data_IF_151108400871
#
_entry.id   IF_151108400871
#
_cell.length_a   1.000
_cell.length_b   1.000
_cell.length_c   1.000
_cell.angle_alpha   90.00
_cell.angle_beta   90.00
_cell.angle_gamma   90.00
#
_symmetry.space_group_name_H-M   'P 1'
#
loop_
_entity.id
_entity.type
_entity.pdbx_description
1 polymer ?
#
# COMPACT_ATOMS: atom_id res chain seq x y z
N UNK A 1 -26.63 46.01 52.69
CA UNK A 1 -28.50 45.26 51.65
C UNK A 1 -28.01 44.66 50.58
N UNK A 2 -28.26 43.47 50.52
CA UNK A 2 -27.35 42.25 50.95
C UNK A 2 -27.40 41.48 49.71
N UNK A 3 -26.98 40.26 49.76
CA UNK A 3 -27.11 38.54 49.16
C UNK A 3 -27.23 38.50 48.01
N UNK A 4 -26.41 37.26 47.41
CA UNK A 4 -26.41 36.18 47.64
C UNK A 4 -25.36 35.56 46.63
N UNK A 5 -23.72 34.73 47.09
CA UNK A 5 -24.57 32.98 46.79
C UNK A 5 -24.47 32.43 45.73
N UNK A 6 -24.20 31.66 45.08
CA UNK A 6 -23.34 30.13 45.47
C UNK A 6 -23.00 29.67 43.80
N UNK A 7 -22.30 28.27 44.21
CA UNK A 7 -21.78 27.84 42.92
C UNK A 7 -21.70 27.11 41.77
N UNK A 8 -21.61 26.86 41.07
CA UNK A 8 -21.31 24.63 40.86
C UNK A 8 -20.49 24.80 39.38
N UNK A 9 -19.59 23.74 39.49
CA UNK A 9 -19.28 22.74 38.70
C UNK A 9 -18.93 23.54 37.13
N UNK A 10 -18.28 22.61 36.38
CA UNK A 10 -17.48 21.60 36.06
C UNK A 10 -16.68 21.19 35.46
N UNK A 11 -15.72 20.39 36.37
CA UNK A 11 -14.05 19.86 35.96
C UNK A 11 -14.79 18.94 34.85
N UNK A 12 -14.18 19.53 33.67
CA UNK A 12 -13.78 18.60 32.83
C UNK A 12 -12.41 18.06 32.35
N UNK A 13 -12.27 17.14 33.18
CA UNK A 13 -11.03 16.47 33.07
C UNK A 13 -10.76 15.97 31.79
N UNK A 14 -10.42 16.48 30.89
CA UNK A 14 -10.14 15.60 29.04
C UNK A 14 -8.59 14.76 29.91
N UNK A 15 -9.08 13.72 29.75
CA UNK A 15 -8.48 12.40 29.64
C UNK A 15 -7.58 12.46 28.91
N UNK A 16 -5.95 12.35 29.11
CA UNK A 16 -5.30 11.57 28.25
C UNK A 16 -5.20 10.73 28.00
N UNK A 17 -6.03 10.50 26.83
CA UNK A 17 -5.89 9.01 25.66
C UNK A 17 -4.61 8.78 25.04
N UNK A 18 -4.20 7.87 24.98
CA UNK A 18 -3.33 7.01 24.27
C UNK A 18 -2.68 7.77 23.33
N UNK A 19 -1.75 8.26 22.93
CA UNK A 19 -0.60 8.36 22.14
C UNK A 19 -0.34 7.19 21.41
N UNK A 20 -1.40 6.59 20.47
CA UNK A 20 -1.14 5.73 19.42
C UNK A 20 -0.05 6.08 18.86
N UNK A 21 0.99 5.68 18.91
CA UNK A 21 2.43 5.81 17.98
C UNK A 21 2.01 5.13 16.53
N UNK A 22 1.41 5.77 15.59
CA UNK A 22 1.54 5.92 14.27
C UNK A 22 3.31 5.65 13.76
N UNK A 23 4.05 4.81 13.75
CA UNK A 23 5.21 4.76 13.12
C UNK A 23 5.05 4.93 11.94
N UNK A 24 6.01 5.59 11.22
CA UNK A 24 6.10 5.49 9.71
C UNK A 24 6.58 4.28 9.34
N UNK A 25 5.83 3.62 8.08
CA UNK A 25 6.00 2.73 8.09
C UNK A 25 7.60 2.32 7.01
N UNK A 26 8.89 3.54 8.28
CA UNK A 26 10.05 2.97 7.69
C UNK A 26 10.76 1.64 7.49
N UNK A 27 10.77 1.29 6.72
CA UNK A 27 11.71 0.07 5.71
C UNK A 27 11.93 -1.08 6.81
N UNK A 28 10.54 -1.68 7.09
CA UNK A 28 10.73 -3.13 7.43
C UNK A 28 11.75 -4.58 6.60
N UNK A 29 13.01 -4.39 6.77
CA UNK A 29 14.32 -5.13 6.26
C UNK A 29 14.63 -5.70 7.68
N UNK A 30 13.60 -7.15 7.83
CA UNK A 30 14.08 -7.85 8.36
C UNK A 30 13.77 -9.56 7.68
N UNK A 31 14.28 -9.84 6.60
CA UNK A 31 13.76 -10.74 5.80
C UNK A 31 14.21 -11.85 6.34
N UNK A 32 13.72 -12.69 7.30
CA UNK A 32 13.67 -14.67 6.92
C UNK A 32 12.88 -14.30 5.41
N UNK A 33 13.51 -15.44 4.73
CA UNK A 33 12.86 -15.90 3.52
C UNK A 33 11.60 -16.56 3.96
N UNK A 34 10.66 -16.78 3.08
CA UNK A 34 9.59 -17.78 3.44
C UNK A 34 8.80 -17.60 4.79
N UNK A 35 7.99 -16.92 4.95
CA UNK A 35 6.93 -16.86 6.41
C UNK A 35 6.01 -18.06 6.01
N UNK A 36 6.19 -19.14 7.48
CA UNK A 36 5.29 -20.29 6.98
C UNK A 36 3.60 -19.93 7.22
N UNK A 37 3.14 -20.66 6.58
CA UNK A 37 1.57 -20.35 6.56
C UNK A 37 1.50 -19.39 5.00
N UNK A 38 2.29 -19.46 4.53
CA UNK A 38 2.14 -17.94 3.23
C UNK A 38 2.96 -18.89 1.94
N UNK A 39 2.25 -18.05 1.17
CA UNK A 39 3.26 -18.64 -0.28
C UNK A 39 5.17 -18.09 -0.17
N UNK A 40 5.70 -18.90 -0.83
CA UNK A 40 7.38 -18.32 -0.94
C UNK A 40 7.29 -17.05 -1.35
N UNK A 41 8.45 -16.87 -1.77
CA UNK A 41 8.59 -15.60 -2.32
C UNK A 41 8.83 -16.20 -3.67
N UNK A 42 9.26 -17.05 -4.11
CA UNK A 42 9.69 -18.19 -5.35
C UNK A 42 8.29 -17.92 -6.18
N UNK A 43 7.17 -18.47 -5.21
CA UNK A 43 5.68 -18.57 -5.58
C UNK A 43 5.16 -17.60 -6.12
N UNK A 44 5.36 -16.32 -5.67
CA UNK A 44 4.86 -15.25 -5.69
C UNK A 44 5.42 -14.78 -6.87
N UNK A 45 7.16 -14.81 -7.67
CA UNK A 45 7.46 -14.10 -8.17
C UNK A 45 6.73 -14.84 -9.76
N UNK A 46 7.02 -16.27 -9.21
CA UNK A 46 5.93 -16.88 -10.36
C UNK A 46 4.63 -16.62 -10.57
N UNK A 47 3.86 -16.30 -9.61
CA UNK A 47 2.62 -15.09 -9.88
C UNK A 47 2.74 -13.87 -10.47
N UNK A 48 3.79 -13.28 -10.32
CA UNK A 48 4.04 -11.95 -10.68
C UNK A 48 4.49 -12.24 -12.80
N UNK A 49 5.11 -13.55 -13.10
CA UNK A 49 5.80 -13.41 -13.79
C UNK A 49 4.54 -14.25 -14.83
N UNK A 50 3.89 -14.81 -14.31
CA UNK A 50 2.48 -15.28 -15.24
C UNK A 50 1.21 -14.42 -15.29
N UNK A 51 1.25 -12.94 -14.27
CA UNK A 51 0.31 -11.72 -14.30
C UNK A 51 1.12 -11.06 -15.78
N UNK A 52 2.49 -11.21 -15.49
CA UNK A 52 2.70 -9.93 -16.41
C UNK A 52 2.82 -10.70 -17.98
N UNK A 53 2.79 -11.84 -18.62
CA UNK A 53 3.17 -12.50 -19.38
C UNK A 53 1.46 -13.08 -20.03
N UNK A 54 0.50 -12.53 -19.10
CA UNK A 54 -0.95 -12.27 -19.20
C UNK A 54 -1.63 -10.99 -20.18
N UNK A 55 -0.50 -10.17 -20.18
CA UNK A 55 -0.75 -8.68 -20.31
C UNK A 55 0.33 -8.27 -21.47
N UNK A 56 -0.49 -7.68 -22.84
CA UNK A 56 0.50 -6.61 -23.67
C UNK A 56 1.80 -6.14 -22.83
N UNK A 57 2.67 -6.19 -23.70
CA UNK A 57 3.88 -5.58 -23.60
C UNK A 57 3.99 -4.08 -22.80
N UNK A 58 3.01 -3.52 -23.74
CA UNK A 58 2.85 -2.10 -23.34
C UNK A 58 1.76 -1.77 -22.16
N UNK A 59 1.22 -2.85 -21.68
CA UNK A 59 0.34 -2.70 -20.17
C UNK A 59 0.89 -3.05 -19.39
N UNK A 60 2.05 -3.99 -19.56
CA UNK A 60 2.80 -5.06 -18.23
C UNK A 60 3.61 -3.57 -17.49
N UNK A 61 4.62 -2.74 -18.44
CA UNK A 61 5.31 -1.94 -18.22
C UNK A 61 4.89 -0.70 -17.03
N UNK A 62 3.75 -0.66 -17.15
CA UNK A 62 2.83 0.62 -16.40
C UNK A 62 1.53 -0.35 -15.40
N UNK A 63 1.82 -1.54 -15.70
CA UNK A 63 1.02 -2.45 -14.32
C UNK A 63 1.56 -3.00 -13.11
N UNK A 64 2.47 -2.72 -12.84
CA UNK A 64 3.42 -2.90 -11.76
C UNK A 64 4.28 -1.81 -11.52
N UNK A 65 4.04 -1.17 -10.75
CA UNK A 65 5.25 0.21 -10.28
C UNK A 65 6.52 -0.06 -9.61
N UNK A 66 7.71 -0.47 -10.44
CA UNK A 66 9.02 -1.05 -10.04
C UNK A 66 9.61 0.54 -9.27
N UNK A 67 10.30 -0.05 -8.31
CA UNK A 67 11.49 1.13 -7.46
C UNK A 67 11.74 2.22 -8.61
N UNK A 68 11.93 2.00 -9.63
CA UNK A 68 12.78 2.77 -10.52
C UNK A 68 11.83 3.43 -11.26
N UNK A 69 10.63 2.77 -12.05
CA UNK A 69 9.63 4.03 -12.13
C UNK A 69 8.48 4.64 -11.40
N UNK A 70 8.58 4.14 -9.99
CA UNK A 70 8.38 5.34 -8.72
C UNK A 70 8.96 6.21 -8.39
N UNK A 71 10.67 6.17 -8.47
CA UNK A 71 11.55 7.08 -8.79
C UNK A 71 11.35 8.04 -9.60
N UNK A 72 11.15 7.70 -10.69
CA UNK A 72 10.81 8.35 -11.95
C UNK A 72 10.14 9.35 -11.87
N UNK A 73 8.97 8.62 -12.03
CA UNK A 73 7.46 9.27 -11.54
C UNK A 73 7.54 10.32 -10.23
N UNK A 74 7.66 10.31 -9.12
CA UNK A 74 8.56 11.06 -7.93
C UNK A 74 9.25 12.39 -8.60
N UNK A 75 10.31 11.94 -9.13
CA UNK A 75 11.03 13.33 -9.39
C UNK A 75 10.32 13.79 -10.89
N UNK A 76 9.70 13.63 -11.54
CA UNK A 76 8.74 14.12 -12.52
C UNK A 76 7.55 14.77 -11.98
N UNK A 77 6.99 14.75 -11.00
CA UNK A 77 5.82 14.98 -10.22
C UNK A 77 7.16 16.83 -9.40
N UNK A 78 7.89 15.97 -8.22
CA UNK A 78 8.88 17.38 -8.00
C UNK A 78 9.37 18.11 -9.01
N UNK A 79 9.66 18.16 -10.48
CA UNK A 79 10.08 19.02 -11.28
C UNK A 79 9.53 18.93 -12.68
N UNK A 80 7.96 19.56 -12.01
CA UNK A 80 7.08 19.59 -13.31
C UNK A 80 7.71 20.21 -14.23
N UNK A 81 8.99 21.54 -14.82
CA UNK A 81 9.00 22.10 -15.37
C UNK A 81 10.28 21.65 -16.17
N UNK A 82 10.99 20.68 -15.43
CA UNK A 82 12.02 19.53 -16.29
C UNK A 82 11.36 19.06 -17.14
N UNK A 83 11.82 19.50 -18.30
CA UNK A 83 10.79 18.53 -19.93
C UNK A 83 11.94 17.42 -19.95
N UNK A 84 13.01 17.34 -20.11
CA UNK A 84 14.13 16.18 -20.30
C UNK A 84 14.36 14.51 -19.78
N UNK A 85 13.12 14.53 -18.44
CA UNK A 85 12.78 13.48 -17.91
C UNK A 85 11.54 12.86 -18.78
N UNK A 86 12.08 11.59 -19.19
CA UNK A 86 11.22 10.53 -20.01
C UNK A 86 10.83 11.56 -21.30
N UNK A 87 9.75 10.84 -22.41
CA UNK A 87 8.59 11.58 -22.99
C UNK A 87 7.56 12.49 -22.28
N UNK A 88 7.12 13.28 -22.77
CA UNK A 88 5.81 13.85 -22.89
C UNK A 88 4.77 13.08 -22.49
N UNK A 89 4.39 12.15 -23.23
CA UNK A 89 3.20 11.03 -22.79
C UNK A 89 3.05 10.43 -21.79
N UNK A 90 4.45 9.92 -20.86
CA UNK A 90 4.46 9.62 -19.40
C UNK A 90 4.83 10.53 -18.80
N UNK A 91 5.25 11.75 -18.85
CA UNK A 91 5.20 13.07 -17.98
C UNK A 91 3.58 13.67 -17.92
N UNK A 92 2.52 13.45 -19.24
CA UNK A 92 0.98 13.62 -18.90
C UNK A 92 0.74 12.37 -18.43
N UNK A 93 0.56 11.12 -18.27
CA UNK A 93 0.30 10.38 -17.35
C UNK A 93 0.95 10.42 -16.13
N UNK A 94 1.86 10.76 -15.72
CA UNK A 94 2.32 10.47 -14.40
C UNK A 94 1.35 11.52 -13.69
N UNK A 95 1.59 12.81 -14.16
CA UNK A 95 0.79 13.78 -13.28
C UNK A 95 -0.74 13.84 -13.54
N UNK A 96 -1.21 12.91 -14.70
CA UNK A 96 -2.87 12.41 -14.56
C UNK A 96 -2.63 11.65 -13.42
N UNK A 97 -2.30 10.68 -13.28
CA UNK A 97 -2.34 9.84 -12.31
C UNK A 97 -2.00 9.33 -10.83
N UNK A 98 -1.25 10.29 -10.67
CA UNK A 98 0.10 10.54 -9.05
C UNK A 98 -0.35 11.69 -8.51
N UNK A 99 -0.37 11.79 -7.55
CA UNK A 99 -0.08 13.13 -6.58
C UNK A 99 0.68 12.71 -5.62
N UNK A 100 1.61 13.92 -5.13
CA UNK A 100 2.29 13.91 -3.83
C UNK A 100 1.49 13.95 -2.91
N UNK A 101 1.81 13.82 -1.99
CA UNK A 101 1.77 13.78 -0.33
C UNK A 101 1.94 15.15 0.39
N UNK A 102 1.38 15.62 1.63
CA UNK A 102 1.44 17.00 2.21
C UNK A 102 3.13 17.33 1.86
N UNK A 103 4.21 15.91 2.05
CA UNK A 103 5.50 16.64 2.68
C UNK A 103 6.40 16.31 1.18
N UNK A 104 5.57 16.40 0.19
CA UNK A 104 6.38 15.87 -1.18
C UNK A 104 7.36 14.45 -1.43
N UNK A 105 6.65 13.99 -0.44
CA UNK A 105 8.18 12.78 -0.31
C UNK A 105 7.49 11.03 -1.08
N UNK A 106 6.28 11.22 -0.92
CA UNK A 106 5.59 10.00 -1.06
C UNK A 106 4.37 10.12 -1.91
N UNK A 107 4.42 9.21 -3.22
CA UNK A 107 3.09 9.21 -4.38
C UNK A 107 2.14 8.33 -3.78
N UNK A 108 0.88 8.84 -4.27
CA UNK A 108 -0.15 8.52 -3.76
C UNK A 108 -1.15 8.51 -5.00
N UNK A 109 -2.01 7.74 -5.19
CA UNK A 109 -3.02 7.62 -5.78
C UNK A 109 -4.45 7.48 -5.41
N UNK A 110 -5.79 8.57 -5.55
CA UNK A 110 -6.59 8.38 -4.81
C UNK A 110 -6.62 8.48 -3.47
N UNK A 111 -5.64 9.08 -2.90
CA UNK A 111 -5.48 9.31 -1.95
C UNK A 111 -4.70 8.35 -0.97
N UNK A 112 -4.18 7.54 -1.50
CA UNK A 112 -3.73 6.20 -1.28
C UNK A 112 -2.07 6.13 -1.61
N UNK A 113 -1.55 5.64 -0.76
CA UNK A 113 0.02 5.27 -1.13
C UNK A 113 0.23 4.55 -1.97
N UNK A 114 1.36 4.51 -2.61
CA UNK A 114 1.52 3.70 -4.47
C UNK A 114 1.97 2.65 -3.98
N UNK A 115 1.52 1.15 -4.05
CA UNK A 115 2.30 0.18 -4.00
C UNK A 115 3.55 0.33 -4.82
N UNK A 116 4.89 -0.20 -4.38
CA UNK A 116 5.82 -0.71 -5.04
C UNK A 116 5.91 -2.34 -5.73
N UNK A 117 6.18 -2.48 -6.50
CA UNK A 117 6.00 -4.06 -7.18
C UNK A 117 7.30 -4.84 -5.88
N UNK A 118 7.87 -4.60 -5.35
CA UNK A 118 9.03 -5.25 -5.07
C UNK A 118 8.21 -5.36 -3.01
N UNK A 119 8.00 -4.56 -2.58
CA UNK A 119 6.82 -4.55 -1.42
C UNK A 119 5.79 -5.22 -1.50
N UNK A 120 5.21 -5.35 -2.92
CA UNK A 120 3.95 -6.44 -2.70
C UNK A 120 3.73 -7.58 -2.22
N UNK A 121 4.40 -8.06 -2.31
CA UNK A 121 4.67 -9.51 -1.44
C UNK A 121 4.72 -9.41 0.24
N UNK A 122 5.29 -8.34 0.64
CA UNK A 122 5.21 -8.08 2.45
C UNK A 122 3.68 -6.75 2.70
N UNK A 123 3.55 -6.60 1.86
CA UNK A 123 1.95 -5.79 1.97
C UNK A 123 0.68 -7.22 1.60
N UNK A 124 0.74 -7.49 1.04
CA UNK A 124 0.01 -9.15 0.80
C UNK A 124 0.07 -9.82 1.96
N UNK A 125 1.64 -10.56 3.02
CA UNK A 125 1.07 -11.36 3.62
C UNK A 125 0.69 -10.46 4.66
N UNK A 126 0.75 -8.84 4.75
CA UNK A 126 0.38 -8.45 6.12
C UNK A 126 -0.82 -8.16 6.40
N UNK A 127 -1.42 -7.91 5.04
CA UNK A 127 -3.51 -7.80 5.20
C UNK A 127 -4.04 -8.95 4.80
N UNK A 128 -3.06 -10.13 3.88
CA UNK A 128 -3.81 -11.42 4.42
C UNK A 128 -3.63 -12.15 6.30
N UNK A 129 -2.68 -11.92 6.71
CA UNK A 129 -2.31 -12.21 8.12
C UNK A 129 -3.65 -11.53 8.67
N UNK A 130 -3.58 -10.14 8.79
CA UNK A 130 -4.41 -9.29 9.84
C UNK A 130 -5.90 -10.10 9.41
N UNK A 131 -6.34 -10.35 8.36
CA UNK A 131 -7.89 -10.60 7.41
C UNK A 131 -8.08 -12.14 8.33
N UNK A 132 -6.80 -12.60 8.98
CA UNK A 132 -6.61 -14.11 9.59
C UNK A 132 -7.26 -15.29 8.53
N UNK A 133 -6.20 -14.92 7.24
CA UNK A 133 -6.30 -15.92 5.97
C UNK A 133 -7.88 -15.78 5.46
N UNK A 134 -8.52 -14.52 5.22
CA UNK A 134 -9.59 -13.93 4.93
C UNK A 134 -9.81 -14.34 2.96
N UNK A 135 -11.12 -14.42 2.05
CA UNK A 135 -10.88 -14.63 1.41
C UNK A 135 -10.20 -13.35 0.34
N UNK A 136 -10.17 -13.43 -1.01
CA UNK A 136 -9.83 -12.40 -1.91
C UNK A 136 -10.09 -10.69 -1.66
N UNK A 137 -11.79 -11.05 -1.87
CA UNK A 137 -12.49 -9.59 -1.51
C UNK A 137 -11.83 -9.00 0.21
N UNK A 138 -11.97 -9.64 1.04
CA UNK A 138 -11.87 -9.36 2.60
C UNK A 138 -10.08 -9.12 2.52
N UNK A 139 -9.64 -9.74 1.54
CA UNK A 139 -8.11 -9.04 1.61
C UNK A 139 -7.61 -7.82 0.59
N UNK A 140 -8.27 -7.53 -0.17
CA UNK A 140 -8.45 -6.55 -1.36
C UNK A 140 -9.02 -5.26 -0.44
N UNK A 141 -10.11 -5.48 0.39
CA UNK A 141 -10.46 -4.45 1.45
C UNK A 141 -9.47 -3.79 2.53
N UNK A 142 -8.78 -4.81 2.84
CA UNK A 142 -7.52 -4.52 3.78
C UNK A 142 -6.27 -3.59 3.45
N UNK A 143 -6.32 -3.99 1.44
CA UNK A 143 -5.11 -3.32 1.01
C UNK A 143 -5.21 -1.75 1.10
N UNK A 144 -4.39 -1.01 2.05
CA UNK A 144 -4.43 0.53 2.01
C UNK A 144 -3.74 1.03 1.14
N UNK A 145 -2.56 0.28 0.38
CA UNK A 145 -1.77 1.04 -1.22
C UNK A 145 -3.07 1.00 -2.29
N UNK A 146 -2.24 1.51 -3.29
CA UNK A 146 -3.02 2.06 -4.65
C UNK A 146 -2.21 0.77 -5.77
N UNK A 147 -2.47 0.74 -6.74
CA UNK A 147 -1.65 -0.08 -7.68
C UNK A 147 -1.09 -1.32 -7.61
N UNK A 148 -2.66 -1.85 -6.92
CA UNK A 148 -2.04 -3.28 -6.52
C UNK A 148 -3.18 -4.26 -7.54
N UNK A 149 -2.78 -5.00 -8.39
CA UNK A 149 -3.70 -5.99 -9.17
C UNK A 149 -4.40 -6.87 -8.30
N UNK A 150 -5.93 -6.92 -8.84
CA UNK A 150 -6.64 -8.09 -7.72
C UNK A 150 -6.61 -9.20 -8.12
N UNK A 151 -6.45 -9.37 -9.55
CA UNK A 151 -5.70 -10.62 -9.91
C UNK A 151 -4.37 -11.88 -9.17
N UNK A 152 -3.49 -10.54 -9.00
CA UNK A 152 -2.11 -10.87 -8.20
C UNK A 152 -2.77 -11.41 -6.46
N UNK A 153 -3.50 -10.83 -6.02
CA UNK A 153 -4.06 -10.91 -4.59
C UNK A 153 -4.75 -11.98 -5.02
N UNK A 154 -5.85 -12.38 -5.54
CA UNK A 154 -6.53 -13.78 -6.13
C UNK A 154 -5.64 -14.96 -5.61
N UNK A 155 -4.77 -14.75 -7.29
CA UNK A 155 -3.78 -15.64 -7.16
C UNK A 155 -2.69 -16.16 -5.74
N UNK A 156 -2.51 -14.98 -5.18
CA UNK A 156 -1.53 -15.42 -3.92
C UNK A 156 -3.00 -15.87 -2.75
N UNK A 157 -3.75 -15.93 -2.31
CA UNK A 157 -5.00 -16.28 -1.61
C UNK A 157 -5.40 -17.86 -1.89
N UNK A 158 -5.32 -18.16 -3.69
CA UNK A 158 -5.05 -19.31 -3.78
C UNK A 158 -4.10 -20.49 -3.67
N UNK A 159 -3.13 -19.84 -3.50
CA UNK A 159 -2.00 -20.74 -3.48
C UNK A 159 -1.32 -20.39 -1.94
N UNK A 160 -1.59 -19.67 -0.78
CA UNK A 160 -1.67 -19.43 0.47
C UNK A 160 -1.85 -21.10 1.10
N UNK A 161 -1.14 -21.84 1.68
CA UNK A 161 -0.87 -23.04 2.47
C UNK A 161 -2.22 -23.40 3.13
N UNK A 162 -2.19 -22.48 4.00
CA UNK A 162 -3.06 -22.17 5.01
C UNK A 162 -4.61 -21.93 4.74
N UNK A 163 -5.01 -21.33 3.41
CA UNK A 163 -6.13 -21.54 2.84
C UNK A 163 -6.13 -22.35 2.42
N UNK A 164 -5.73 -22.94 1.70
CA UNK A 164 -5.60 -24.37 1.21
C UNK A 164 -5.95 -25.48 1.68
N UNK A 165 -5.56 -25.84 2.96
CA UNK A 165 -5.62 -26.88 3.78
C UNK A 165 -7.45 -26.52 4.39
N UNK A 166 -7.76 -25.39 4.77
CA UNK A 166 -8.64 -25.13 4.93
C UNK A 166 -10.02 -25.42 3.89
N UNK A 167 -9.76 -25.32 2.97
CA UNK A 167 -10.81 -25.64 1.57
C UNK A 167 -10.83 -27.52 1.57
N UNK A 168 -9.89 -27.96 1.84
CA UNK A 168 -9.68 -29.43 1.92
C UNK A 168 -10.35 -30.34 3.18
#
# INVERSE_FOLDING_TARGET
MPRESHPSDVSFSRQSEARQSILPLTRISSHPDDRSGFPTRAQFAEIIDDYLSSLNRRRASKALISSELYNTILYTLRNPRDVTVEDPQFRFWARKMFTLDDTGRELRHQQRPVAIKEDLYNILVQCHERCRHGGRDRTCSEIQHSHVPRNIVAAFVRQCPTCAYRRN
#
